data_IF_077625449752
#
_entry.id   IF_077625449752
#
_cell.length_a   1.000
_cell.length_b   1.000
_cell.length_c   1.000
_cell.angle_alpha   90.00
_cell.angle_beta   90.00
_cell.angle_gamma   90.00
#
_symmetry.space_group_name_H-M   'P 1'
#
loop_
_entity.id
_entity.type
_entity.pdbx_description
1 polymer ?
#
# COMPACT_ATOMS: atom_id res chain seq x y z
N UNK A 1 -16.36 0.17 -28.45
CA UNK A 1 -15.97 -0.41 -27.61
C UNK A 1 -14.90 -1.41 -27.27
N UNK A 2 -13.61 -1.05 -27.27
CA UNK A 2 -12.50 -2.05 -27.42
C UNK A 2 -12.20 -2.87 -26.02
N UNK A 3 -12.53 -2.72 -25.17
CA UNK A 3 -12.84 -3.34 -23.52
C UNK A 3 -13.86 -3.09 -22.74
N UNK A 4 -14.27 -4.15 -22.33
CA UNK A 4 -15.36 -3.95 -21.04
C UNK A 4 -14.11 -3.73 -19.24
N UNK A 5 -14.49 -2.80 -18.58
CA UNK A 5 -13.44 -2.46 -17.64
C UNK A 5 -14.23 -2.22 -16.32
N UNK A 6 -14.06 -3.31 -15.72
CA UNK A 6 -14.65 -3.66 -14.64
C UNK A 6 -14.04 -2.17 -13.10
N UNK A 7 -13.26 -1.47 -13.00
CA UNK A 7 -13.30 -0.64 -12.38
C UNK A 7 -13.13 0.62 -12.67
N UNK A 8 -13.68 1.95 -11.92
CA UNK A 8 -13.49 3.25 -12.63
C UNK A 8 -11.77 3.45 -12.82
N UNK A 9 -11.51 4.64 -13.05
CA UNK A 9 -10.32 5.02 -13.30
C UNK A 9 -9.62 5.77 -11.91
N UNK A 10 -10.89 6.07 -10.94
CA UNK A 10 -10.47 6.32 -9.85
C UNK A 10 -10.84 4.59 -8.95
N UNK A 11 -10.20 4.08 -8.31
CA UNK A 11 -10.40 2.87 -7.48
C UNK A 11 -9.31 2.46 -6.82
N UNK A 12 -9.22 1.21 -6.00
CA UNK A 12 -8.46 0.46 -5.94
C UNK A 12 -7.50 0.13 -6.86
N UNK A 13 -6.06 -0.51 -6.10
CA UNK A 13 -5.23 -0.88 -7.25
C UNK A 13 -5.68 -1.86 -8.17
N UNK A 14 -5.32 -2.67 -9.03
CA UNK A 14 -5.58 -3.90 -10.15
C UNK A 14 -4.72 -5.16 -9.78
N UNK A 15 -3.51 -4.78 -9.56
CA UNK A 15 -2.79 -5.71 -8.97
C UNK A 15 -1.44 -5.29 -7.97
N UNK A 16 -0.58 -6.51 -7.87
CA UNK A 16 0.78 -6.18 -7.40
C UNK A 16 1.82 -6.06 -8.83
N UNK A 17 2.71 -5.66 -8.51
CA UNK A 17 3.56 -5.48 -9.62
C UNK A 17 5.03 -6.25 -9.44
N UNK A 18 4.76 -7.17 -8.15
CA UNK A 18 6.48 -7.37 -7.97
C UNK A 18 6.24 -9.36 -7.69
N UNK A 19 7.19 -9.70 -8.80
CA UNK A 19 6.94 -11.61 -8.28
C UNK A 19 6.46 -11.96 -6.66
N UNK A 20 6.50 -11.27 -5.98
CA UNK A 20 6.59 -11.78 -4.82
C UNK A 20 4.79 -11.74 -4.35
N UNK A 21 4.59 -10.77 -5.35
CA UNK A 21 3.00 -10.33 -5.68
C UNK A 21 2.69 -11.17 -6.61
N UNK A 22 2.95 -11.72 -7.74
CA UNK A 22 2.05 -12.55 -8.48
C UNK A 22 1.27 -13.15 -7.99
N UNK A 23 1.51 -14.41 -6.95
CA UNK A 23 0.28 -15.48 -6.34
C UNK A 23 -1.29 -14.75 -6.01
N UNK A 24 -0.71 -13.59 -5.64
CA UNK A 24 -2.15 -12.52 -4.73
C UNK A 24 -2.58 -11.92 -6.08
N UNK A 25 -2.36 -11.90 -7.21
CA UNK A 25 -2.78 -10.98 -8.54
C UNK A 25 -4.59 -12.19 -8.70
N UNK A 26 -5.25 -12.32 -8.03
CA UNK A 26 -6.58 -13.36 -8.33
C UNK A 26 -7.82 -12.93 -8.87
N UNK A 27 -7.52 -11.71 -9.39
CA UNK A 27 -8.34 -10.81 -10.11
C UNK A 27 -8.23 -10.64 -11.40
N UNK A 28 -9.00 -10.96 -12.55
CA UNK A 28 -8.99 -10.27 -13.72
C UNK A 28 -8.63 -8.63 -14.22
N UNK A 29 -7.28 -8.67 -14.36
CA UNK A 29 -6.65 -7.05 -15.33
C UNK A 29 -6.64 -7.27 -16.35
N UNK A 30 -7.71 -6.49 -16.64
CA UNK A 30 -7.80 -5.91 -17.95
C UNK A 30 -6.59 -4.74 -18.83
N UNK A 31 -6.23 -5.42 -20.17
CA UNK A 31 -4.91 -4.53 -20.68
C UNK A 31 -5.05 -4.34 -21.99
N UNK A 32 -4.47 -3.37 -22.72
CA UNK A 32 -4.38 -3.73 -23.93
C UNK A 32 -3.31 -4.92 -24.41
N UNK A 33 -3.43 -5.71 -25.43
CA UNK A 33 -2.80 -6.52 -25.43
C UNK A 33 -1.42 -6.54 -26.65
N UNK A 34 -1.88 -5.44 -27.04
CA UNK A 34 -0.57 -4.76 -28.36
C UNK A 34 0.61 -3.93 -27.49
N UNK A 35 0.06 -3.18 -26.47
CA UNK A 35 0.86 -2.51 -25.84
C UNK A 35 1.62 -3.07 -24.88
N UNK A 36 0.84 -4.20 -24.36
CA UNK A 36 1.95 -5.42 -23.51
C UNK A 36 2.70 -5.99 -24.10
N UNK A 37 2.85 -6.45 -25.61
CA UNK A 37 3.54 -6.90 -26.32
C UNK A 37 4.86 -6.05 -26.60
N UNK A 38 4.53 -4.63 -26.65
CA UNK A 38 5.69 -3.91 -26.88
C UNK A 38 6.58 -3.30 -25.78
N UNK A 39 5.99 -3.43 -24.75
CA UNK A 39 6.68 -3.57 -23.26
C UNK A 39 7.55 -4.67 -23.19
N UNK A 40 6.93 -5.49 -23.39
CA UNK A 40 7.86 -7.75 -23.18
C UNK A 40 9.22 -7.22 -24.39
N UNK A 41 8.48 -6.89 -25.73
CA UNK A 41 9.90 -6.47 -26.31
C UNK A 41 10.77 -6.08 -26.06
N UNK A 42 10.55 -4.95 -25.34
CA UNK A 42 12.02 -3.87 -24.93
C UNK A 42 12.15 -3.93 -23.52
N UNK A 43 11.85 -5.45 -23.64
CA UNK A 43 12.76 -6.25 -21.79
C UNK A 43 12.16 -5.25 -20.46
N UNK A 44 10.54 -5.35 -20.47
CA UNK A 44 9.85 -4.82 -19.42
C UNK A 44 9.35 -6.20 -18.88
N UNK A 45 9.35 -6.69 -17.62
CA UNK A 45 9.28 -8.02 -16.94
C UNK A 45 7.62 -8.08 -16.72
N UNK A 46 6.80 -8.86 -16.98
CA UNK A 46 5.79 -9.40 -16.96
C UNK A 46 4.38 -8.91 -16.10
N UNK A 47 4.79 -8.32 -14.87
CA UNK A 47 4.08 -7.55 -13.83
C UNK A 47 4.19 -6.13 -14.34
N UNK A 48 5.33 -5.51 -14.18
CA UNK A 48 4.89 -4.16 -14.40
C UNK A 48 4.69 -3.65 -16.35
N UNK A 49 4.90 -4.54 -17.36
CA UNK A 49 4.28 -4.61 -18.46
C UNK A 49 3.02 -4.98 -18.56
N UNK A 50 2.45 -5.78 -17.78
CA UNK A 50 0.53 -5.85 -17.58
C UNK A 50 0.01 -4.37 -17.00
N UNK A 51 0.31 -3.76 -15.72
CA UNK A 51 0.36 -2.85 -14.85
C UNK A 51 0.44 -1.61 -15.96
N UNK A 52 1.24 -1.61 -16.49
CA UNK A 52 1.67 -0.19 -17.07
C UNK A 52 0.11 -0.60 -19.15
N UNK A 53 -0.17 -1.69 -19.43
CA UNK A 53 -0.34 -1.94 -20.44
C UNK A 53 -2.23 -1.86 -19.79
N UNK A 54 -2.96 -2.04 -18.51
CA UNK A 54 -3.75 -1.58 -17.97
C UNK A 54 -4.05 -0.36 -17.67
N UNK A 55 -3.09 0.77 -17.38
CA UNK A 55 -3.16 2.18 -17.38
C UNK A 55 -3.26 2.86 -18.94
N UNK A 56 -2.83 1.85 -19.82
CA UNK A 56 -3.29 2.58 -20.98
C UNK A 56 -4.75 2.08 -21.85
N UNK A 57 -4.90 1.52 -21.23
CA UNK A 57 -6.54 1.10 -21.28
C UNK A 57 -7.82 2.24 -21.58
N UNK A 58 -7.21 3.59 -20.96
CA UNK A 58 -7.90 4.47 -21.11
C UNK A 58 -7.53 5.98 -22.07
N UNK A 59 -8.81 6.40 -22.40
CA UNK A 59 -8.40 7.53 -22.69
C UNK A 59 -7.80 8.60 -21.96
N UNK A 60 -7.15 9.57 -22.62
CA UNK A 60 -6.88 10.81 -22.23
C UNK A 60 -7.80 11.56 -22.18
N UNK A 61 -8.14 12.77 -21.18
CA UNK A 61 -9.23 13.39 -21.16
C UNK A 61 -8.59 14.83 -20.98
N UNK A 62 -7.77 15.20 -20.70
CA UNK A 62 -7.24 16.65 -21.02
C UNK A 62 -5.78 16.79 -21.82
N UNK A 63 -6.06 17.43 -22.84
CA UNK A 63 -4.73 17.35 -23.54
C UNK A 63 -4.37 18.76 -24.02
N UNK A 64 -3.29 19.63 -23.89
CA UNK A 64 -3.28 20.97 -24.49
C UNK A 64 -2.70 20.57 -26.13
N UNK A 65 -2.86 21.43 -26.72
CA UNK A 65 -2.86 22.08 -28.27
C UNK A 65 -1.23 21.80 -28.52
N UNK A 66 -0.37 22.44 -27.74
CA UNK A 66 0.83 23.10 -27.43
C UNK A 66 1.47 21.50 -26.86
N UNK A 67 1.07 20.67 -26.37
CA UNK A 67 1.29 19.53 -26.20
C UNK A 67 1.27 18.13 -26.43
N UNK A 68 0.70 18.39 -28.17
CA UNK A 68 0.40 17.67 -29.03
C UNK A 68 1.31 16.90 -29.42
N UNK A 69 2.26 17.51 -30.04
CA UNK A 69 4.04 17.18 -30.69
C UNK A 69 5.03 17.39 -29.29
N UNK A 70 5.68 16.62 -29.09
CA UNK A 70 6.52 16.48 -28.40
C UNK A 70 7.79 15.21 -28.09
N UNK A 71 9.21 15.83 -27.95
CA UNK A 71 10.24 14.78 -27.79
C UNK A 71 10.24 13.56 -26.87
N UNK A 72 9.86 12.28 -27.13
CA UNK A 72 9.70 11.50 -26.60
C UNK A 72 10.87 11.14 -25.55
N UNK A 73 12.34 11.21 -26.13
CA UNK A 73 13.34 11.02 -25.63
C UNK A 73 13.81 12.18 -24.29
N UNK A 74 12.71 13.25 -24.27
CA UNK A 74 13.36 14.19 -23.17
C UNK A 74 11.78 14.55 -22.70
N UNK A 75 10.58 14.62 -22.76
CA UNK A 75 9.36 14.82 -22.59
C UNK A 75 8.53 13.19 -21.86
N UNK A 76 8.08 13.32 -20.86
CA UNK A 76 6.95 12.54 -20.55
C UNK A 76 5.71 13.05 -20.16
N UNK A 77 5.37 14.03 -21.02
CA UNK A 77 3.88 14.29 -20.54
C UNK A 77 2.64 13.34 -20.73
N UNK A 78 3.03 12.90 -22.38
CA UNK A 78 1.90 12.21 -22.96
C UNK A 78 1.79 10.90 -21.76
N UNK A 79 3.04 10.03 -21.61
CA UNK A 79 3.22 8.85 -20.10
C UNK A 79 2.26 9.79 -19.10
N UNK A 80 2.56 10.89 -18.44
CA UNK A 80 1.98 11.30 -17.62
C UNK A 80 0.38 11.67 -17.22
N UNK A 81 0.19 12.05 -18.90
CA UNK A 81 -1.03 12.14 -19.44
C UNK A 81 -2.30 11.25 -19.04
N UNK A 82 -1.55 9.94 -19.46
CA UNK A 82 -2.76 8.69 -18.88
C UNK A 82 -2.39 7.88 -17.49
N UNK A 83 -0.71 8.31 -16.69
CA UNK A 83 -0.28 7.88 -15.17
C UNK A 83 -1.21 9.06 -14.26
N UNK A 84 -1.09 10.38 -14.40
CA UNK A 84 -1.72 11.01 -13.68
C UNK A 84 -2.97 11.08 -13.75
N UNK A 85 -3.84 10.13 -14.21
CA UNK A 85 -5.66 10.55 -14.02
C UNK A 85 -5.38 8.93 -14.30
N UNK A 86 -5.42 8.16 -14.31
CA UNK A 86 -5.50 6.61 -13.16
C UNK A 86 -5.26 7.14 -12.06
N UNK A 87 -6.29 7.15 -10.88
CA UNK A 87 -5.78 7.65 -9.87
C UNK A 87 -6.57 5.99 -8.45
N UNK A 88 -5.39 5.33 -8.40
CA UNK A 88 -6.05 4.55 -7.44
C UNK A 88 -5.02 4.83 -5.90
N UNK A 89 -5.10 3.88 -5.27
CA UNK A 89 -5.60 3.43 -3.68
C UNK A 89 -3.51 4.15 -3.26
N UNK A 90 -2.72 3.31 -4.47
CA UNK A 90 -1.34 3.54 -4.65
C UNK A 90 -0.98 4.12 -5.66
N UNK A 91 0.38 4.61 -6.29
CA UNK A 91 0.63 4.77 -7.35
C UNK A 91 2.25 4.80 -7.38
N UNK A 92 2.41 4.06 -7.97
CA UNK A 92 3.81 4.00 -8.57
C UNK A 92 4.34 5.09 -9.42
N UNK A 93 5.29 5.13 -9.20
CA UNK A 93 6.21 7.11 -9.91
C UNK A 93 7.11 6.38 -10.52
N UNK A 94 7.60 6.48 -12.20
CA UNK A 94 8.89 6.37 -12.28
C UNK A 94 9.38 8.05 -11.76
N UNK A 95 11.09 7.70 -12.57
CA UNK A 95 11.93 8.65 -12.42
C UNK A 95 11.74 9.79 -12.98
N UNK A 96 11.61 11.12 -12.59
CA UNK A 96 11.25 12.03 -13.83
C UNK A 96 12.61 12.08 -14.36
N UNK A 97 12.65 12.76 -16.09
CA UNK A 97 13.46 12.77 -16.58
C UNK A 97 14.67 13.99 -16.21
N UNK A 98 16.07 13.86 -16.05
CA UNK A 98 17.08 15.14 -15.75
C UNK A 98 16.58 15.16 -14.22
N UNK A 99 16.40 14.40 -13.76
CA UNK A 99 16.37 14.49 -12.15
C UNK A 99 17.20 13.45 -11.38
N UNK A 100 17.61 14.01 -10.03
CA UNK A 100 18.47 13.25 -9.08
C UNK A 100 16.87 12.45 -8.26
N UNK A 101 15.88 12.21 -8.82
CA UNK A 101 14.85 12.05 -8.01
C UNK A 101 14.74 10.20 -8.80
N UNK A 102 14.42 9.39 -7.16
CA UNK A 102 14.34 7.92 -8.26
C UNK A 102 12.96 7.37 -8.11
N UNK A 103 12.61 6.15 -8.31
CA UNK A 103 11.45 5.39 -8.46
C UNK A 103 10.63 5.67 -6.81
N UNK A 104 9.05 5.93 -7.21
CA UNK A 104 8.72 6.17 -5.81
C UNK A 104 7.24 5.85 -5.68
N UNK A 105 6.67 5.75 -4.72
CA UNK A 105 5.29 4.87 -4.17
C UNK A 105 4.60 5.94 -3.56
N UNK A 106 3.68 6.04 -3.93
CA UNK A 106 2.84 7.55 -3.30
C UNK A 106 1.23 6.32 -2.81
N UNK A 107 1.08 6.87 -1.50
CA UNK A 107 0.41 6.09 -0.35
C UNK A 107 -0.92 7.29 -0.26
N UNK A 108 -2.11 6.60 -0.88
CA UNK A 108 -3.44 7.62 -1.41
C UNK A 108 -4.41 7.74 -0.74
N UNK A 109 -4.45 6.73 0.28
CA UNK A 109 -5.49 6.48 0.93
C UNK A 109 -6.27 7.30 2.19
N UNK A 110 -5.13 7.88 3.15
CA UNK A 110 -6.00 8.51 4.57
C UNK A 110 -6.61 9.83 3.71
N UNK A 111 -7.85 10.11 4.50
CA UNK A 111 -8.56 10.96 4.86
C UNK A 111 -7.88 12.00 5.75
N UNK A 112 -8.25 13.74 5.23
CA UNK A 112 -7.72 14.73 5.76
C UNK A 112 -8.63 14.76 6.85
N UNK A 113 -7.28 15.02 7.98
CA UNK A 113 -8.10 15.55 9.52
C UNK A 113 -7.87 16.82 9.47
N UNK A 114 -9.06 17.45 10.32
CA UNK A 114 -8.98 18.90 10.92
C UNK A 114 -8.21 20.05 11.62
N UNK A 115 -6.86 19.11 12.05
CA UNK A 115 -5.70 19.73 12.48
C UNK A 115 -4.22 18.99 11.96
N UNK A 116 -3.50 20.14 11.87
CA UNK A 116 -2.31 20.02 11.85
C UNK A 116 -1.24 18.64 12.06
N UNK A 117 -1.92 18.70 13.71
CA UNK A 117 -1.63 17.45 14.28
C UNK A 117 -2.00 15.95 13.98
N UNK A 118 -3.43 16.10 13.86
CA UNK A 118 -4.01 14.89 13.49
C UNK A 118 -2.94 14.30 11.68
N UNK A 119 -3.32 15.47 10.80
CA UNK A 119 -2.16 14.60 10.07
C UNK A 119 -1.23 14.82 9.59
N UNK A 120 -0.05 15.41 11.05
CA UNK A 120 1.06 14.94 11.16
C UNK A 120 1.20 13.73 11.64
N UNK A 121 0.20 12.70 12.40
CA UNK A 121 0.21 11.85 13.09
C UNK A 121 -0.14 10.84 12.39
N UNK A 122 -1.21 10.46 11.07
CA UNK A 122 -0.90 9.89 9.79
C UNK A 122 0.21 9.48 9.35
N UNK A 123 0.46 10.79 8.69
CA UNK A 123 2.09 10.84 7.69
C UNK A 123 3.22 10.63 8.63
N UNK A 124 3.78 10.75 9.60
CA UNK A 124 4.48 10.26 10.70
C UNK A 124 4.13 8.23 10.77
N UNK A 125 3.26 8.22 10.81
CA UNK A 125 2.82 7.12 11.43
C UNK A 125 3.16 6.15 9.44
N UNK A 126 2.22 6.54 8.46
CA UNK A 126 2.60 6.09 6.90
C UNK A 126 4.47 5.87 7.33
N UNK A 127 4.58 6.75 7.35
CA UNK A 127 6.99 7.13 7.42
C UNK A 127 6.87 5.88 8.08
N UNK A 128 6.92 5.65 9.13
CA UNK A 128 7.77 4.65 10.53
C UNK A 128 7.45 3.46 9.82
N UNK A 129 5.86 2.86 9.86
CA UNK A 129 5.13 1.85 9.06
C UNK A 129 6.44 1.21 7.46
N UNK A 130 6.91 2.25 6.70
CA UNK A 130 7.27 1.97 5.54
C UNK A 130 8.53 1.60 6.37
N UNK A 131 9.20 2.19 7.39
CA UNK A 131 10.39 1.92 7.44
C UNK A 131 10.65 0.30 8.38
N UNK A 132 9.40 0.23 9.19
CA UNK A 132 9.85 -1.32 10.11
C UNK A 132 9.11 -2.47 8.65
N UNK A 133 8.22 -1.90 7.79
CA UNK A 133 8.13 -3.18 6.73
C UNK A 133 9.32 -3.53 6.15
N UNK A 134 10.11 -2.48 5.62
CA UNK A 134 11.83 -2.55 5.09
C UNK A 134 12.60 -3.18 5.91
N UNK A 135 13.17 -2.77 6.53
CA UNK A 135 14.04 -2.97 8.26
C UNK A 135 13.46 -4.52 8.93
N UNK A 136 12.38 -4.90 8.83
CA UNK A 136 12.09 -5.79 9.18
C UNK A 136 11.52 -7.01 8.32
N UNK A 137 11.55 -6.40 7.16
CA UNK A 137 11.61 -7.50 6.39
C UNK A 137 10.25 -8.16 6.06
N UNK A 138 8.94 -7.09 6.62
CA UNK A 138 7.50 -7.71 6.71
C UNK A 138 7.19 -8.30 5.58
N UNK A 139 6.33 -8.92 5.36
CA UNK A 139 5.23 -9.23 4.20
C UNK A 139 4.33 -9.13 4.72
N UNK A 140 3.44 -8.12 3.57
CA UNK A 140 1.77 -7.44 3.93
C UNK A 140 0.94 -8.11 3.07
N UNK A 141 1.10 -8.94 1.90
CA UNK A 141 0.78 -8.90 0.71
C UNK A 141 -0.16 -10.43 1.15
N UNK A 142 -1.56 -10.08 0.43
CA UNK A 142 -2.75 -10.46 0.56
C UNK A 142 -3.62 -10.69 -0.82
N UNK A 143 -4.40 -11.57 -1.09
CA UNK A 143 -5.13 -11.68 -2.53
C UNK A 143 -5.98 -10.03 -2.97
N UNK A 144 -5.45 -9.78 -4.24
CA UNK A 144 -6.13 -8.58 -4.70
C UNK A 144 -7.89 -8.81 -4.30
N UNK A 145 -8.54 -9.18 -4.82
CA UNK A 145 -9.75 -9.84 -3.98
C UNK A 145 -10.47 -9.44 -3.00
N UNK A 146 -9.55 -9.99 -1.73
CA UNK A 146 -9.61 -9.71 -0.28
C UNK A 146 -9.28 -8.18 -0.17
N UNK A 147 -8.03 -7.14 -0.88
CA UNK A 147 -8.12 -6.03 -0.20
C UNK A 147 -9.03 -4.83 -1.48
N UNK A 148 -9.95 -6.01 -2.37
CA UNK A 148 -10.96 -4.66 -3.16
C UNK A 148 -12.05 -5.09 -2.12
N UNK A 149 -12.30 -6.35 -1.34
CA UNK A 149 -13.33 -6.70 0.01
C UNK A 149 -12.96 -5.62 1.22
N UNK A 150 -11.76 -6.06 1.54
CA UNK A 150 -11.63 -4.52 2.65
C UNK A 150 -11.85 -2.81 1.95
N UNK A 151 -11.95 -2.44 0.64
CA UNK A 151 -11.87 -1.40 0.42
C UNK A 151 -13.34 -0.88 0.20
N UNK A 152 -14.26 -2.27 0.17
CA UNK A 152 -15.91 -1.92 0.51
C UNK A 152 -16.23 -1.64 1.45
N UNK A 153 -15.47 -2.61 2.68
CA UNK A 153 -15.71 -2.61 4.20
C UNK A 153 -15.62 -1.28 4.56
N UNK A 154 -14.31 -0.88 4.46
CA UNK A 154 -14.25 0.41 4.97
C UNK A 154 -14.78 1.62 4.68
N UNK A 155 -15.64 1.75 3.25
CA UNK A 155 -16.77 2.85 3.11
C UNK A 155 -18.25 2.42 4.25
N UNK A 156 -18.56 1.54 5.00
CA UNK A 156 -19.16 1.33 5.75
C UNK A 156 -19.30 2.51 7.25
N UNK A 157 -20.47 3.39 7.10
CA UNK A 157 -21.06 3.97 8.47
C UNK A 157 -19.77 2.87 9.78
N UNK A 158 -19.39 4.07 10.20
CA UNK A 158 -18.58 3.18 11.94
C UNK A 158 -18.20 1.84 11.44
N UNK A 159 -16.98 1.66 10.11
CA UNK A 159 -16.65 0.90 9.93
C UNK A 159 -15.21 0.71 10.91
N UNK A 160 -15.02 1.37 11.18
CA UNK A 160 -13.47 1.84 12.60
C UNK A 160 -13.82 0.81 13.37
N UNK A 161 -14.80 0.34 14.05
CA UNK A 161 -15.31 -0.16 14.98
C UNK A 161 -16.48 -1.48 14.75
N UNK A 162 -16.74 -1.29 13.46
CA UNK A 162 -17.60 -2.47 13.83
C UNK A 162 -17.32 -3.41 12.15
N UNK A 163 -16.74 -3.25 11.65
CA UNK A 163 -15.98 -3.95 10.17
C UNK A 163 -15.00 -4.84 10.61
N UNK A 164 -14.94 -6.06 9.83
CA UNK A 164 -13.66 -6.59 10.04
C UNK A 164 -12.82 -6.54 8.90
N UNK A 165 -11.45 -6.51 8.29
CA UNK A 165 -10.63 -6.36 7.41
C UNK A 165 -9.80 -8.04 7.09
N UNK A 166 -9.66 -8.19 5.87
CA UNK A 166 -8.78 -9.47 5.72
C UNK A 166 -7.57 -8.83 5.81
N UNK A 167 -6.47 -9.90 6.72
CA UNK A 167 -5.20 -9.53 7.24
C UNK A 167 -4.39 -10.32 7.42
N UNK A 168 -2.93 -10.16 6.74
CA UNK A 168 -1.94 -11.18 7.13
C UNK A 168 -1.59 -11.48 8.75
N UNK A 169 -1.87 -12.42 9.73
CA UNK A 169 -1.59 -12.81 10.57
C UNK A 169 0.21 -12.43 10.71
N UNK A 170 0.37 -13.68 10.19
CA UNK A 170 1.93 -14.29 9.48
C UNK A 170 3.01 -13.22 8.89
N UNK A 171 3.02 -11.80 9.36
CA UNK A 171 4.11 -10.97 8.42
C UNK A 171 5.59 -11.08 8.54
N UNK A 172 5.87 -12.20 9.37
CA UNK A 172 7.54 -12.24 9.46
C UNK A 172 7.89 -13.35 8.12
N UNK A 173 9.61 -12.93 7.70
CA UNK A 173 9.21 -13.46 6.91
C UNK A 173 10.60 -14.82 7.26
N UNK A 174 11.32 -15.53 6.66
CA UNK A 174 12.70 -16.32 6.61
C UNK A 174 13.94 -15.29 7.24
N UNK A 175 13.97 -14.23 6.69
CA UNK A 175 14.83 -12.83 6.44
C UNK A 175 14.71 -11.71 7.36
N UNK A 176 13.44 -12.17 8.00
CA UNK A 176 13.00 -11.32 9.38
C UNK A 176 13.91 -11.22 10.39
N UNK A 177 14.87 -10.17 10.64
CA UNK A 177 15.90 -10.31 11.71
C UNK A 177 15.18 -10.93 13.41
N UNK A 178 16.44 -11.47 14.10
CA UNK A 178 15.63 -12.36 15.15
C UNK A 178 15.08 -11.21 16.50
N UNK A 179 14.22 -10.42 15.96
CA UNK A 179 13.50 -9.09 16.60
C UNK A 179 12.15 -9.36 16.65
N UNK A 180 12.29 -10.50 18.06
CA UNK A 180 10.82 -10.76 18.55
C UNK A 180 10.34 -10.01 19.53
N UNK A 181 9.37 -8.65 19.74
CA UNK A 181 8.74 -8.60 20.26
C UNK A 181 8.26 -9.48 21.55
N UNK A 182 8.37 -9.03 22.65
CA UNK A 182 7.58 -10.33 23.35
C UNK A 182 5.86 -10.49 23.23
N UNK A 183 5.23 -12.03 22.65
CA UNK A 183 4.42 -12.96 22.09
C UNK A 183 4.31 -12.97 20.75
N UNK A 184 5.31 -12.52 19.93
CA UNK A 184 5.24 -13.40 18.76
C UNK A 184 5.57 -14.60 18.09
N UNK A 185 4.47 -15.52 17.85
CA UNK A 185 4.62 -16.64 17.40
C UNK A 185 6.14 -16.70 16.46
N UNK A 186 6.94 -17.49 16.38
CA UNK A 186 7.88 -17.39 15.63
C UNK A 186 7.07 -18.56 14.56
N UNK A 187 7.18 -18.04 13.41
CA UNK A 187 6.62 -18.64 12.10
C UNK A 187 7.48 -20.24 12.09
N UNK A 188 6.79 -21.07 12.30
CA UNK A 188 6.94 -22.33 11.91
C UNK A 188 8.02 -22.91 10.51
N UNK A 189 9.03 -22.40 10.64
CA UNK A 189 9.97 -22.47 9.53
C UNK A 189 9.29 -23.43 8.45
N UNK A 190 9.14 -23.66 7.09
CA UNK A 190 8.43 -24.55 6.41
C UNK A 190 7.19 -25.16 6.46
N UNK A 191 6.20 -25.04 7.01
CA UNK A 191 4.30 -25.68 6.60
C UNK A 191 3.71 -25.00 5.69
N UNK A 192 3.69 -25.38 4.46
CA UNK A 192 2.94 -25.23 3.23
C UNK A 192 1.47 -24.87 3.89
N UNK A 193 0.80 -23.41 4.67
CA UNK A 193 0.02 -22.96 5.45
C UNK A 193 -1.57 -22.95 4.61
N UNK A 194 -1.60 -23.09 3.27
CA UNK A 194 -3.14 -23.22 2.58
C UNK A 194 -3.12 -21.11 2.75
N UNK A 195 -4.43 -21.44 2.98
CA UNK A 195 -4.80 -20.05 3.48
C UNK A 195 -4.93 -19.78 4.95
N UNK A 196 -4.71 -20.53 5.64
CA UNK A 196 -4.10 -20.62 7.29
C UNK A 196 -3.41 -18.92 7.44
N UNK A 197 -2.96 -18.14 6.47
CA UNK A 197 -1.66 -16.76 6.93
C UNK A 197 -3.13 -15.84 7.13
N UNK A 198 -4.21 -15.97 6.31
CA UNK A 198 -4.98 -14.95 6.56
C UNK A 198 -6.36 -14.88 7.04
N UNK A 199 -6.63 -13.77 8.00
CA UNK A 199 -7.82 -13.89 9.07
C UNK A 199 -8.27 -12.50 8.58
N UNK A 200 -9.34 -12.42 9.72
CA UNK A 200 -10.39 -11.48 9.81
C UNK A 200 -9.92 -10.52 10.85
N UNK A 201 -9.76 -8.79 11.22
CA UNK A 201 -9.12 -8.25 12.49
C UNK A 201 -10.47 -7.09 12.17
N UNK A 202 -10.63 -6.89 13.01
CA UNK A 202 -10.59 -5.28 12.93
C UNK A 202 -9.68 -4.56 13.53
N UNK A 203 -10.15 -2.90 13.57
CA UNK A 203 -8.91 -2.10 13.24
C UNK A 203 -8.13 -1.82 14.32
N UNK A 204 -8.98 -2.18 15.07
CA UNK A 204 -8.09 -2.37 16.68
C UNK A 204 -7.09 -3.05 16.90
N UNK A 205 -7.59 -4.58 16.62
CA UNK A 205 -6.13 -5.63 16.40
C UNK A 205 -5.41 -5.34 15.44
N UNK A 206 -5.78 -4.98 14.48
CA UNK A 206 -4.40 -4.33 13.52
C UNK A 206 -3.72 -3.24 13.74
N UNK A 207 -4.61 -2.07 14.95
CA UNK A 207 -3.67 -1.32 15.25
C UNK A 207 -2.71 -1.77 16.23
N UNK A 208 -3.68 -2.07 17.15
CA UNK A 208 -3.08 -2.06 18.60
C UNK A 208 -2.87 -4.10 18.70
N UNK A 209 -3.17 -4.81 18.09
CA UNK A 209 -2.17 -6.03 17.94
C UNK A 209 -3.58 -7.14 18.49
N UNK A 210 -3.53 -8.28 18.56
CA UNK A 210 -4.68 -9.49 18.60
C UNK A 210 -3.43 -10.57 19.61
N UNK A 211 -3.79 -10.91 21.06
CA UNK A 211 -3.01 -11.58 21.73
C UNK A 211 -2.46 -12.96 20.85
N UNK A 212 -1.49 -13.33 20.41
CA UNK A 212 -1.22 -14.70 20.75
C UNK A 212 -1.09 -14.56 18.83
N UNK A 213 -1.97 -14.10 18.45
CA UNK A 213 -2.24 -13.84 16.40
C UNK A 213 -1.15 -12.88 15.94
N UNK A 214 -1.57 -11.47 16.51
CA UNK A 214 -0.54 -10.51 15.45
C UNK A 214 -0.02 -9.33 16.96
N UNK A 215 1.19 -8.94 16.51
CA UNK A 215 1.76 -7.69 17.70
C UNK A 215 1.13 -6.81 17.14
N UNK A 216 0.63 -6.27 16.43
CA UNK A 216 -0.38 -4.99 16.09
C UNK A 216 0.54 -3.75 15.32
N UNK A 217 0.43 -3.09 14.39
CA UNK A 217 1.17 -2.28 14.12
C UNK A 217 2.10 -0.92 14.39
N UNK A 218 1.16 -0.71 15.84
CA UNK A 218 1.89 0.57 16.73
C UNK A 218 2.85 -0.35 17.64
N UNK A 219 3.06 -1.49 18.24
CA UNK A 219 3.78 -2.41 18.85
C UNK A 219 4.93 -2.68 18.21
N UNK A 220 4.63 -2.81 16.61
CA UNK A 220 6.03 -3.07 15.83
C UNK A 220 7.16 -1.85 15.28
N UNK A 221 5.77 -0.60 15.31
CA UNK A 221 6.90 1.01 15.33
C UNK A 221 7.36 1.01 16.21
N UNK A 222 6.87 0.82 17.62
CA UNK A 222 7.56 1.29 18.67
C UNK A 222 8.85 0.52 19.10
N UNK A 223 8.82 -0.77 18.76
CA UNK A 223 10.20 -1.22 18.78
C UNK A 223 11.37 -1.21 17.90
N UNK A 224 10.69 -0.58 16.90
CA UNK A 224 11.80 0.06 15.80
C UNK A 224 12.13 1.23 16.20
N UNK A 225 11.21 2.18 16.48
CA UNK A 225 11.47 3.36 16.89
C UNK A 225 12.74 3.51 18.29
N UNK A 226 12.35 2.56 19.44
CA UNK A 226 12.94 1.92 20.44
C UNK A 226 14.81 1.93 20.17
N UNK A 227 14.67 1.03 18.97
CA UNK A 227 15.90 0.68 18.31
C UNK A 227 16.89 1.77 17.74
N UNK A 228 16.31 2.78 17.52
CA UNK A 228 17.00 4.05 16.60
C UNK A 228 17.61 5.38 17.88
N UNK A 229 18.55 5.48 17.72
CA UNK A 229 19.26 6.72 18.45
C UNK A 229 18.16 8.13 18.02
N UNK A 230 17.25 8.14 18.89
CA UNK A 230 16.31 9.13 18.78
C UNK A 230 16.08 10.11 19.88
N UNK A 231 16.11 11.28 20.02
CA UNK A 231 16.06 12.42 21.19
C UNK A 231 14.57 12.16 21.77
N UNK A 232 14.58 12.48 23.05
CA UNK A 232 13.61 12.38 23.85
C UNK A 232 12.50 13.14 23.68
N UNK A 233 12.76 14.68 22.85
CA UNK A 233 11.64 15.27 22.69
C UNK A 233 10.82 14.64 21.35
N UNK A 234 11.32 14.48 20.31
CA UNK A 234 11.13 13.71 19.36
C UNK A 234 10.16 12.41 19.65
N UNK A 235 10.83 11.25 20.56
CA UNK A 235 10.44 10.46 20.92
C UNK A 235 9.13 10.39 21.57
N UNK A 236 9.22 11.34 22.88
CA UNK A 236 7.40 12.45 22.82
C UNK A 236 6.11 12.37 21.96
N UNK A 237 7.00 13.16 21.13
CA UNK A 237 6.26 13.44 19.76
C UNK A 237 5.47 12.27 19.35
N UNK A 238 6.30 11.27 18.56
CA UNK A 238 6.06 9.98 18.16
C UNK A 238 5.06 9.28 18.87
N UNK A 239 5.10 9.48 20.09
CA UNK A 239 4.37 8.75 20.99
C UNK A 239 3.09 9.32 21.41
N UNK A 240 3.01 10.58 21.07
CA UNK A 240 1.76 11.21 21.18
C UNK A 240 0.65 11.00 20.13
N UNK A 241 1.59 10.56 18.47
CA UNK A 241 0.77 10.50 17.39
C UNK A 241 0.43 9.27 17.38
N UNK A 242 1.07 8.29 18.04
CA UNK A 242 0.70 6.55 17.93
C UNK A 242 -0.36 6.32 18.60
N UNK A 243 -0.49 7.24 19.84
CA UNK A 243 -1.51 7.27 20.90
C UNK A 243 -2.87 7.67 20.52
N UNK A 244 -2.43 8.47 19.09
CA UNK A 244 -4.07 8.89 18.93
C UNK A 244 -4.70 7.97 18.00
N UNK A 245 -3.53 7.25 17.25
CA UNK A 245 -4.23 6.12 16.39
C UNK A 245 -4.70 4.97 17.60
N UNK A 246 -4.15 4.79 18.38
CA UNK A 246 -4.57 3.34 19.18
C UNK A 246 -6.17 3.71 19.41
N UNK A 247 -6.36 5.13 19.96
CA UNK A 247 -7.25 5.46 20.75
C UNK A 247 -8.64 5.60 19.63
N UNK A 248 -8.09 5.93 18.52
CA UNK A 248 -8.90 5.63 17.10
C UNK A 248 -9.36 4.55 16.74
N UNK A 249 -8.32 3.68 16.90
CA UNK A 249 -8.36 2.19 16.52
C UNK A 249 -9.43 1.73 17.57
N UNK A 250 -8.93 1.85 18.63
CA UNK A 250 -10.03 1.23 19.79
C UNK A 250 -11.54 1.53 19.66
N UNK A 251 -11.59 3.14 19.77
CA UNK A 251 -12.83 3.50 19.25
C UNK A 251 -13.12 4.61 20.51
N UNK A 252 -12.45 4.32 22.01
CA UNK A 252 -11.84 5.42 23.22
C UNK A 252 -11.75 7.04 22.50
N UNK A 253 -11.51 7.43 21.23
CA UNK A 253 -11.49 8.65 20.49
C UNK A 253 -12.40 8.51 19.15
N UNK A 254 -13.30 9.45 18.95
CA UNK A 254 -14.29 9.48 17.52
C UNK A 254 -12.83 9.47 16.43
N UNK A 255 -13.40 8.88 15.65
CA UNK A 255 -13.09 9.65 14.19
C UNK A 255 -13.35 10.88 13.57
N UNK A 256 -13.18 11.95 13.02
CA UNK A 256 -13.35 13.36 12.81
C UNK A 256 -14.89 12.50 11.93
#
# INVERSE_FOLDING_TARGET
NKFVINKSRYSSIDCYISELGAKYNDVKVVYDEEIYKKLIGADIDHLLAQHIAHLLIRDSISLFSEKVDQNDEEDTDHFENLQSTNWQSMRFKPPPPNTSIGWRVEFRTPEIQMTEFENAAYVVFVVLLTRVILSYRLNFLIPISKADENMEAAQKRDAVRKEKFWFRRDVLTCNSPPILPPGIATPSAGSDLGHHYLTQMTINEIINGKEGEFPGLVPLIRTFVSSMDVDVDTQCTIQQYLNLIQKRASGELMTT
#
